data_IF_456027298753
#
_entry.id   IF_456027298753
#
_cell.length_a   1.000
_cell.length_b   1.000
_cell.length_c   1.000
_cell.angle_alpha   90.00
_cell.angle_beta   90.00
_cell.angle_gamma   90.00
#
_symmetry.space_group_name_H-M   'P 1'
#
loop_
_entity.id
_entity.type
_entity.pdbx_description
1 polymer ?
#
# COMPACT_ATOMS: atom_id res chain seq x y z
N UNK A 1 -29.39 -51.54 66.23
CA UNK A 1 -29.57 -51.72 65.01
C UNK A 1 -29.34 -50.80 64.18
N UNK A 2 -28.50 -51.09 63.48
CA UNK A 2 -28.60 -51.70 62.01
C UNK A 2 -29.35 -51.20 60.93
N UNK A 3 -29.10 -51.00 59.70
CA UNK A 3 -27.69 -50.94 58.71
C UNK A 3 -27.53 -49.99 57.60
N UNK A 4 -26.63 -48.89 57.52
CA UNK A 4 -25.50 -49.21 56.30
C UNK A 4 -26.26 -49.19 55.03
N UNK A 5 -25.58 -48.10 54.13
CA UNK A 5 -24.87 -48.34 52.57
C UNK A 5 -23.92 -46.87 52.44
N UNK A 6 -22.96 -47.16 52.77
CA UNK A 6 -21.70 -47.53 51.57
C UNK A 6 -21.34 -46.63 50.85
N UNK A 7 -20.50 -45.33 51.10
CA UNK A 7 -20.02 -44.90 49.79
C UNK A 7 -18.41 -44.83 49.80
N UNK A 8 -18.07 -45.59 48.62
CA UNK A 8 -16.63 -46.22 48.08
C UNK A 8 -15.99 -45.26 48.39
N UNK A 9 -14.92 -44.82 48.30
CA UNK A 9 -13.76 -43.85 47.98
C UNK A 9 -12.34 -45.10 47.50
N UNK A 10 -11.93 -44.37 46.56
CA UNK A 10 -10.48 -44.66 46.53
C UNK A 10 -9.33 -43.81 45.46
N UNK A 11 -8.51 -43.27 45.97
CA UNK A 11 -7.44 -43.03 45.28
C UNK A 11 -7.11 -42.87 44.05
N UNK A 12 -6.92 -41.35 43.74
CA UNK A 12 -6.07 -41.38 42.73
C UNK A 12 -4.63 -40.53 42.98
N UNK A 13 -3.89 -41.11 41.93
CA UNK A 13 -2.60 -40.93 42.73
C UNK A 13 -1.54 -39.64 41.81
N UNK A 14 -1.12 -39.06 42.60
CA UNK A 14 -0.18 -38.03 42.12
C UNK A 14 0.83 -38.10 40.92
N UNK A 15 0.56 -37.54 39.89
CA UNK A 15 1.71 -37.39 38.85
C UNK A 15 1.99 -35.87 38.80
N UNK A 16 2.92 -35.07 39.01
CA UNK A 16 3.63 -33.73 38.78
C UNK A 16 3.77 -33.96 37.03
N UNK A 17 2.83 -32.86 36.65
CA UNK A 17 4.04 -32.93 35.06
C UNK A 17 3.91 -30.79 35.44
N UNK A 18 5.53 -30.86 35.44
CA UNK A 18 5.91 -29.50 35.37
C UNK A 18 5.14 -28.51 34.15
N UNK A 19 3.79 -27.95 34.11
CA UNK A 19 3.85 -27.24 33.26
C UNK A 19 4.47 -26.32 33.18
N UNK A 20 5.27 -26.14 31.96
CA UNK A 20 5.82 -24.99 30.76
C UNK A 20 5.35 -23.44 31.18
N UNK A 21 6.13 -22.67 31.16
CA UNK A 21 5.86 -20.97 31.34
C UNK A 21 4.83 -20.83 30.59
N UNK A 22 3.48 -20.14 30.83
CA UNK A 22 2.25 -18.96 30.16
C UNK A 22 3.08 -18.13 28.98
N UNK A 23 2.74 -19.22 28.03
CA UNK A 23 2.98 -18.59 26.85
C UNK A 23 1.73 -18.22 25.67
N UNK A 24 0.62 -18.44 26.83
CA UNK A 24 -0.75 -17.71 25.46
C UNK A 24 -1.60 -16.86 26.91
N UNK A 25 -0.93 -15.66 26.98
CA UNK A 25 -2.38 -14.80 26.72
C UNK A 25 -3.02 -13.51 25.95
N UNK A 26 -4.11 -14.73 25.64
CA UNK A 26 -5.02 -14.09 24.81
C UNK A 26 -4.38 -12.97 22.80
N UNK A 27 -4.43 -13.86 22.06
CA UNK A 27 -4.24 -12.76 20.59
C UNK A 27 -6.06 -12.96 20.41
N UNK A 28 -6.34 -12.37 20.16
CA UNK A 28 -7.72 -11.69 19.75
C UNK A 28 -8.58 -12.84 19.01
N UNK A 29 -9.71 -13.34 19.19
CA UNK A 29 -10.57 -14.32 18.01
C UNK A 29 -11.06 -13.23 17.00
N UNK A 30 -10.12 -12.81 15.79
CA UNK A 30 -10.50 -11.95 14.73
C UNK A 30 -11.33 -12.77 14.14
N UNK A 31 -11.54 -13.96 13.93
CA UNK A 31 -12.82 -14.39 12.96
C UNK A 31 -14.33 -13.89 13.16
N UNK A 32 -14.54 -12.63 14.35
CA UNK A 32 -15.67 -12.27 14.49
C UNK A 32 -15.78 -10.80 13.31
N UNK A 33 -14.67 -10.41 12.70
CA UNK A 33 -14.13 -9.42 11.63
C UNK A 33 -14.88 -10.08 10.44
N UNK A 34 -16.26 -9.87 10.30
CA UNK A 34 -16.24 -10.58 8.91
C UNK A 34 -15.05 -9.69 7.84
N UNK A 35 -14.19 -10.15 7.31
CA UNK A 35 -13.63 -9.36 6.12
C UNK A 35 -14.55 -9.33 4.76
N UNK A 36 -14.88 -8.05 4.65
CA UNK A 36 -15.71 -6.98 3.68
C UNK A 36 -15.09 -7.67 2.11
N UNK A 37 -15.32 -8.40 1.96
CA UNK A 37 -14.77 -9.43 0.30
C UNK A 37 -15.30 -8.10 -0.90
N UNK A 38 -16.30 -7.85 -0.54
CA UNK A 38 -17.04 -6.98 -1.52
C UNK A 38 -15.86 -5.41 -1.37
N UNK A 39 -14.90 -4.97 -0.12
CA UNK A 39 -14.41 -4.01 -0.22
C UNK A 39 -12.86 -4.29 -1.06
N UNK A 40 -12.68 -5.87 -0.29
CA UNK A 40 -11.03 -6.30 -0.79
C UNK A 40 -11.44 -6.34 -2.37
N UNK A 41 -12.13 -6.88 -3.02
CA UNK A 41 -12.63 -6.68 -4.01
C UNK A 41 -12.58 -5.62 -4.93
N UNK A 42 -13.07 -4.83 -4.66
CA UNK A 42 -13.11 -3.10 -5.20
C UNK A 42 -11.73 -2.93 -5.10
N UNK A 43 -10.75 -2.93 -4.25
CA UNK A 43 -9.31 -3.18 -3.53
C UNK A 43 -8.73 -3.19 -5.08
N UNK A 44 -8.85 -4.65 -5.37
CA UNK A 44 -8.17 -5.74 -6.35
C UNK A 44 -8.52 -4.99 -7.68
N UNK A 45 -9.82 -4.83 -7.92
CA UNK A 45 -10.31 -4.13 -9.03
C UNK A 45 -9.93 -2.58 -9.38
N UNK A 46 -9.86 -1.92 -8.38
CA UNK A 46 -9.42 -0.36 -8.73
C UNK A 46 -8.11 -0.47 -8.57
N UNK A 47 -7.09 -0.88 -7.55
CA UNK A 47 -5.67 -1.24 -8.01
C UNK A 47 -4.96 -1.66 -9.98
N UNK A 48 -6.22 -2.67 -10.51
CA UNK A 48 -5.90 -2.95 -11.61
C UNK A 48 -5.88 -1.67 -12.56
N UNK A 49 -6.63 -0.93 -12.35
CA UNK A 49 -6.46 0.38 -13.31
C UNK A 49 -5.08 1.08 -12.77
N UNK A 50 -4.94 1.18 -11.67
CA UNK A 50 -3.80 2.31 -11.34
C UNK A 50 -2.54 1.79 -11.54
N UNK A 51 -2.11 0.17 -11.45
CA UNK A 51 -1.15 -0.29 -11.71
C UNK A 51 -0.88 -0.38 -13.08
N UNK A 52 -1.80 -1.21 -13.51
CA UNK A 52 -1.44 -1.61 -15.13
C UNK A 52 -1.01 -0.33 -16.42
N UNK A 53 -1.97 0.63 -15.63
CA UNK A 53 -1.89 1.93 -16.58
C UNK A 53 -1.09 2.94 -15.91
N UNK A 54 -0.06 2.79 -14.89
CA UNK A 54 0.28 3.56 -13.48
C UNK A 54 1.87 3.93 -14.22
N UNK A 55 2.59 4.66 -13.63
CA UNK A 55 3.98 5.40 -13.54
C UNK A 55 4.69 4.53 -12.57
N UNK A 56 5.88 4.39 -12.46
CA UNK A 56 6.97 4.33 -10.98
C UNK A 56 6.32 5.42 -9.88
N UNK A 57 6.49 6.63 -10.05
CA UNK A 57 6.32 7.56 -9.28
C UNK A 57 4.69 7.13 -8.81
N UNK A 58 3.70 7.12 -9.48
CA UNK A 58 2.53 6.88 -8.79
C UNK A 58 2.58 5.51 -7.48
N UNK A 59 3.50 4.32 -8.15
CA UNK A 59 3.31 3.17 -7.13
C UNK A 59 4.59 3.70 -5.89
N UNK A 60 5.43 4.14 -6.23
CA UNK A 60 6.19 4.60 -5.48
C UNK A 60 5.80 5.87 -3.73
N UNK A 61 4.28 6.72 -4.57
CA UNK A 61 4.07 7.50 -3.23
C UNK A 61 3.13 6.70 -2.22
N UNK A 62 3.39 7.47 -0.99
CA UNK A 62 2.91 6.79 0.05
C UNK A 62 2.72 8.35 1.08
N UNK A 63 1.67 8.18 1.40
CA UNK A 63 1.36 9.78 2.50
C UNK A 63 2.05 9.87 3.42
N UNK A 64 2.51 10.73 4.10
CA UNK A 64 3.15 10.54 5.56
C UNK A 64 2.09 10.12 6.76
N UNK A 65 2.50 9.30 7.62
CA UNK A 65 1.76 8.23 8.43
C UNK A 65 1.24 7.60 7.83
N UNK A 66 1.52 7.01 6.76
CA UNK A 66 1.03 5.58 6.64
C UNK A 66 2.15 4.38 6.98
N UNK A 67 3.12 4.51 6.99
CA UNK A 67 4.47 3.86 7.87
C UNK A 67 4.27 3.43 9.02
N UNK A 68 5.25 2.22 9.57
CA UNK A 68 4.81 1.85 10.73
C UNK A 68 3.42 1.74 11.46
N UNK A 69 2.18 1.46 10.88
CA UNK A 69 0.88 2.02 11.20
C UNK A 69 0.41 1.13 12.10
N UNK A 70 0.62 1.05 13.54
CA UNK A 70 0.48 0.31 15.06
C UNK A 70 -0.40 1.29 16.32
N UNK A 71 -0.37 2.19 16.20
CA UNK A 71 -0.69 2.94 17.44
C UNK A 71 -2.40 3.54 17.50
N UNK A 72 -2.91 2.63 16.58
CA UNK A 72 -4.75 2.33 17.12
C UNK A 72 -5.35 3.86 16.65
N UNK A 73 -4.56 4.57 15.74
CA UNK A 73 -5.47 5.65 15.50
C UNK A 73 -6.40 5.68 13.93
N UNK A 74 -6.08 4.06 13.46
CA UNK A 74 -6.98 3.80 12.40
C UNK A 74 -8.18 3.44 12.98
N UNK A 75 -8.46 2.11 14.02
CA UNK A 75 -8.88 2.20 14.85
C UNK A 75 -9.81 3.20 15.50
N UNK A 76 -9.32 4.51 16.09
CA UNK A 76 -9.67 5.67 16.85
C UNK A 76 -10.75 5.98 15.57
N UNK A 77 -10.40 6.39 13.68
CA UNK A 77 -11.16 6.86 13.20
C UNK A 77 -12.25 6.11 12.54
N UNK A 78 -12.27 4.96 12.75
CA UNK A 78 -13.03 4.02 11.96
C UNK A 78 -14.38 3.82 13.33
N UNK A 79 -14.17 3.66 14.21
CA UNK A 79 -14.96 3.30 15.66
C UNK A 79 -15.79 5.29 15.98
N UNK A 80 -15.07 6.08 15.33
CA UNK A 80 -15.85 7.84 15.76
C UNK A 80 -17.10 7.89 14.29
N UNK A 81 -17.04 6.80 13.33
CA UNK A 81 -18.11 7.12 12.35
C UNK A 81 -18.27 7.97 11.25
N UNK A 82 -17.16 9.30 11.44
CA UNK A 82 -16.92 10.09 10.93
C UNK A 82 -15.49 10.57 11.12
N UNK A 83 -15.45 11.85 9.82
CA UNK A 83 -14.65 12.57 9.66
C UNK A 83 -13.33 12.58 10.92
N UNK A 84 -11.83 12.43 11.09
CA UNK A 84 -11.34 12.91 12.30
C UNK A 84 -9.77 13.93 11.44
N UNK A 85 -10.11 15.15 12.16
CA UNK A 85 -9.08 16.42 11.60
C UNK A 85 -8.15 15.72 12.67
N UNK A 86 -6.59 14.91 11.94
CA UNK A 86 -5.32 14.60 12.77
C UNK A 86 -4.82 15.91 13.20
N UNK A 87 -5.03 16.58 12.25
CA UNK A 87 -3.88 18.50 13.05
C UNK A 87 -5.07 18.75 14.10
N UNK A 88 -6.21 18.89 13.86
CA UNK A 88 -7.06 19.14 15.23
C UNK A 88 -6.66 17.69 16.61
N UNK A 89 -6.71 16.69 16.25
CA UNK A 89 -6.35 15.90 17.27
C UNK A 89 -4.90 16.21 17.73
N UNK A 90 -4.00 16.23 17.10
CA UNK A 90 -2.85 16.78 17.35
C UNK A 90 -2.14 17.72 17.75
N UNK A 91 -3.13 19.24 17.62
CA UNK A 91 -3.29 20.10 18.90
C UNK A 91 -3.54 19.90 19.87
N UNK A 92 -4.49 19.24 20.52
CA UNK A 92 -4.85 19.02 21.42
C UNK A 92 -4.08 18.41 22.19
N UNK A 93 -3.47 17.49 21.58
CA UNK A 93 -2.61 16.55 22.53
C UNK A 93 -1.43 17.12 22.46
N UNK A 94 -0.44 17.92 21.42
CA UNK A 94 0.26 18.88 21.86
C UNK A 94 0.07 19.69 23.14
N UNK A 95 -1.29 20.13 23.19
CA UNK A 95 -1.24 21.30 24.17
C UNK A 95 -1.55 20.56 26.05
N UNK A 96 -1.67 19.31 26.04
CA UNK A 96 -1.63 18.31 27.27
C UNK A 96 -0.53 18.61 27.94
N UNK A 97 0.57 18.46 26.53
CA UNK A 97 1.95 17.81 27.51
C UNK A 97 2.78 19.19 27.82
N UNK A 98 3.35 18.79 28.38
CA UNK A 98 4.62 19.80 29.08
C UNK A 98 5.82 20.37 28.19
N UNK A 99 6.67 21.15 28.52
CA UNK A 99 7.31 21.39 27.47
C UNK A 99 9.04 20.23 27.31
N UNK A 100 9.01 19.64 28.30
CA UNK A 100 9.88 18.11 28.47
C UNK A 100 9.53 17.02 27.50
N UNK A 101 8.02 16.73 27.77
CA UNK A 101 7.09 15.68 26.72
C UNK A 101 7.34 15.75 25.39
N UNK A 102 6.79 17.46 25.54
CA UNK A 102 7.14 17.90 24.03
C UNK A 102 8.34 17.72 23.33
N UNK A 103 9.31 18.20 23.59
CA UNK A 103 10.65 18.01 23.55
C UNK A 103 11.03 16.27 22.66
N UNK A 104 11.01 15.82 23.60
CA UNK A 104 11.40 14.12 23.72
C UNK A 104 9.89 13.74 22.14
N UNK A 105 8.97 14.50 21.84
CA UNK A 105 8.20 14.04 20.55
C UNK A 105 8.84 14.75 19.76
N UNK A 106 9.44 15.67 19.46
CA UNK A 106 9.88 16.74 18.67
C UNK A 106 11.38 16.11 18.16
N UNK A 107 11.81 15.46 19.30
CA UNK A 107 13.60 14.77 19.13
C UNK A 107 13.08 13.19 18.31
N UNK A 108 11.88 12.77 18.25
CA UNK A 108 11.66 11.61 17.37
C UNK A 108 11.71 11.78 16.15
N UNK A 109 11.23 13.39 15.80
CA UNK A 109 11.02 13.44 14.10
C UNK A 109 12.20 13.33 13.74
N UNK A 110 13.04 13.79 14.25
CA UNK A 110 14.96 13.29 13.60
C UNK A 110 15.22 11.81 13.84
N UNK A 111 15.00 11.35 15.08
CA UNK A 111 15.56 10.16 15.28
C UNK A 111 15.15 8.84 14.16
N UNK A 112 13.86 9.17 13.60
CA UNK A 112 12.81 8.23 12.59
C UNK A 112 13.55 8.76 11.28
N UNK A 113 14.36 9.77 10.96
CA UNK A 113 14.57 9.82 9.65
C UNK A 113 15.09 8.57 9.03
N UNK A 114 16.31 8.53 9.41
CA UNK A 114 17.27 7.23 8.87
C UNK A 114 16.31 5.84 8.97
N UNK A 115 15.36 5.24 9.44
CA UNK A 115 14.75 4.18 10.02
C UNK A 115 13.78 4.35 8.90
N UNK A 116 12.88 5.30 8.83
CA UNK A 116 12.12 6.18 7.53
C UNK A 116 12.80 5.80 5.99
N UNK A 117 13.78 6.37 5.96
CA UNK A 117 14.74 5.83 4.51
C UNK A 117 14.95 4.93 4.48
N UNK A 118 15.12 3.72 4.97
CA UNK A 118 15.38 1.95 5.23
C UNK A 118 14.16 1.28 4.98
N UNK A 119 13.11 1.77 5.54
CA UNK A 119 11.89 1.41 5.15
C UNK A 119 11.64 1.41 3.43
N UNK A 120 11.37 2.92 3.40
CA UNK A 120 11.18 3.42 2.24
C UNK A 120 11.95 2.94 1.01
N UNK A 121 13.54 2.54 1.24
CA UNK A 121 14.35 1.59 0.46
C UNK A 121 13.98 0.30 0.25
N UNK A 122 13.74 -0.65 1.05
CA UNK A 122 12.74 -1.98 1.24
C UNK A 122 11.34 -1.64 0.27
N UNK A 123 10.71 -0.77 0.41
CA UNK A 123 9.38 -0.66 -0.29
C UNK A 123 9.76 -0.36 -1.56
N UNK A 124 10.53 0.43 -2.14
CA UNK A 124 11.14 1.01 -3.78
C UNK A 124 11.54 -0.56 -3.76
N UNK A 125 12.29 -1.23 -3.41
CA UNK A 125 13.27 -2.50 -3.82
C UNK A 125 11.85 -3.54 -4.25
N UNK A 126 10.83 -3.62 -3.08
CA UNK A 126 9.65 -4.38 -3.82
C UNK A 126 8.48 -3.89 -4.98
N UNK A 127 8.64 -2.44 -5.12
CA UNK A 127 7.95 -2.02 -6.06
C UNK A 127 8.94 -2.10 -7.82
N UNK A 128 10.05 -2.49 -7.83
CA UNK A 128 11.19 -2.24 -8.71
C UNK A 128 10.73 -3.55 -9.54
N UNK A 129 10.74 -4.93 -8.36
CA UNK A 129 10.11 -6.26 -8.33
C UNK A 129 8.82 -6.07 -9.33
N UNK A 130 7.80 -5.40 -8.59
CA UNK A 130 6.29 -5.50 -9.13
C UNK A 130 6.58 -5.18 -10.59
N UNK A 131 7.28 -3.99 -10.82
CA UNK A 131 7.45 -3.52 -12.05
C UNK A 131 8.49 -4.37 -12.94
N UNK A 132 9.20 -5.14 -12.79
CA UNK A 132 9.94 -6.15 -13.77
C UNK A 132 8.62 -7.08 -14.05
N UNK A 133 7.88 -7.54 -13.46
CA UNK A 133 6.40 -8.54 -14.02
C UNK A 133 5.99 -7.35 -14.88
N UNK A 134 5.44 -6.26 -14.71
CA UNK A 134 4.90 -5.13 -15.51
C UNK A 134 5.57 -5.58 -17.53
N UNK A 135 7.05 -5.52 -17.49
CA UNK A 135 7.58 -5.35 -18.69
C UNK A 135 7.76 -7.05 -19.34
N UNK A 136 7.76 -7.31 -18.40
CA UNK A 136 7.64 -9.01 -18.21
C UNK A 136 9.48 -9.69 -18.05
N UNK A 137 9.99 -8.86 -17.29
CA UNK A 137 11.24 -9.10 -16.39
C UNK A 137 10.67 -10.67 -15.66
N UNK A 138 11.22 -11.70 -15.17
CA UNK A 138 11.73 -12.99 -14.61
C UNK A 138 11.69 -12.36 -12.76
N UNK A 139 10.93 -12.76 -12.29
CA UNK A 139 11.18 -12.21 -10.63
C UNK A 139 10.32 -13.49 -10.40
N UNK A 140 10.90 -14.16 -8.58
CA UNK A 140 10.04 -15.24 -8.52
C UNK A 140 9.49 -14.80 -7.16
N UNK A 141 8.70 -15.65 -6.32
CA UNK A 141 7.51 -15.11 -5.42
C UNK A 141 8.32 -15.40 -4.16
N UNK A 142 9.52 -16.13 -4.46
CA UNK A 142 10.57 -16.52 -3.17
C UNK A 142 11.13 -14.96 -2.80
N UNK A 143 12.04 -14.49 -3.90
CA UNK A 143 12.25 -13.36 -4.01
C UNK A 143 11.76 -11.87 -3.68
N UNK A 144 10.56 -12.26 -3.91
CA UNK A 144 9.80 -11.02 -3.77
C UNK A 144 9.42 -10.94 -2.14
N UNK A 145 8.96 -12.77 -1.36
CA UNK A 145 8.84 -12.76 -0.03
C UNK A 145 9.94 -11.96 0.79
N UNK A 146 11.16 -12.57 0.48
CA UNK A 146 12.30 -12.01 1.37
C UNK A 146 12.13 -10.43 0.87
N UNK A 147 11.78 -9.65 -0.42
CA UNK A 147 11.98 -8.05 0.08
C UNK A 147 11.14 -7.49 0.71
N UNK A 148 9.91 -8.37 0.70
CA UNK A 148 8.83 -8.12 1.97
C UNK A 148 8.62 -8.35 3.38
N UNK A 149 9.79 -9.58 3.50
CA UNK A 149 10.21 -9.68 5.23
C UNK A 149 10.98 -8.30 5.33
N UNK A 150 11.98 -7.99 4.57
CA UNK A 150 12.64 -6.72 4.41
C UNK A 150 12.15 -5.57 5.19
N UNK A 151 11.14 -5.26 4.21
CA UNK A 151 10.19 -4.98 4.44
C UNK A 151 9.81 -4.15 5.80
N UNK A 152 9.03 -5.33 5.86
CA UNK A 152 8.30 -5.64 7.54
C UNK A 152 9.40 -5.29 8.47
N UNK A 153 10.22 -5.87 8.06
CA UNK A 153 11.37 -5.64 9.40
C UNK A 153 11.46 -4.44 9.67
N UNK A 154 12.17 -3.48 9.04
CA UNK A 154 12.51 -2.27 8.64
C UNK A 154 10.94 -1.16 9.15
N UNK A 155 9.60 -1.31 8.40
CA UNK A 155 8.99 -0.96 9.60
C UNK A 155 8.38 -1.20 11.12
N UNK A 156 8.76 -2.50 11.36
CA UNK A 156 8.67 -2.80 12.59
C UNK A 156 10.07 -2.35 13.30
N UNK A 157 11.07 -1.40 13.03
CA UNK A 157 11.60 -0.97 13.82
C UNK A 157 11.74 1.05 14.16
N UNK A 158 10.68 0.84 12.77
CA UNK A 158 9.76 2.66 13.00
C UNK A 158 9.04 2.65 14.23
N UNK A 159 8.57 1.43 14.22
CA UNK A 159 7.50 0.82 15.26
C UNK A 159 8.23 0.94 16.71
N UNK A 160 9.11 0.13 16.91
CA UNK A 160 10.00 0.09 18.28
C UNK A 160 10.51 1.13 18.50
N UNK A 161 10.51 2.42 17.76
CA UNK A 161 11.33 3.68 18.02
C UNK A 161 10.43 4.47 18.64
N UNK A 162 9.28 4.73 17.67
CA UNK A 162 7.79 5.45 18.14
C UNK A 162 7.22 4.59 19.58
N UNK A 163 7.14 3.37 19.92
CA UNK A 163 6.49 2.75 21.46
C UNK A 163 7.60 2.78 22.13
N UNK A 164 8.88 2.93 22.00
CA UNK A 164 9.76 3.39 23.08
C UNK A 164 9.64 5.09 23.80
N UNK A 165 9.37 5.59 22.62
CA UNK A 165 9.24 6.84 22.80
C UNK A 165 7.99 7.55 23.44
N UNK A 166 6.92 7.02 22.96
CA UNK A 166 5.68 7.08 23.54
C UNK A 166 5.68 6.88 24.43
N UNK A 167 5.83 5.20 24.81
CA UNK A 167 6.41 5.06 26.51
C UNK A 167 6.61 5.70 27.46
N UNK A 168 7.98 6.65 27.45
CA UNK A 168 8.30 7.31 27.88
C UNK A 168 7.49 8.31 28.35
N UNK A 169 6.60 8.76 27.17
CA UNK A 169 5.86 10.05 27.63
C UNK A 169 4.32 9.70 28.65
N UNK A 170 4.11 8.80 28.20
CA UNK A 170 3.15 8.21 29.06
C UNK A 170 3.41 7.92 30.41
N UNK A 171 4.68 7.49 30.89
CA UNK A 171 5.12 7.13 31.97
C UNK A 171 5.27 7.98 32.96
N UNK A 172 5.59 9.57 32.19
CA UNK A 172 5.98 10.44 32.74
C UNK A 172 4.69 11.26 32.55
N UNK A 173 3.43 11.17 32.56
CA UNK A 173 2.18 12.16 32.33
C UNK A 173 1.29 11.79 33.89
N UNK A 174 1.08 12.95 34.25
CA UNK A 174 0.31 13.46 35.64
C UNK A 174 -0.82 12.77 35.26
N UNK A 175 -2.05 12.93 36.52
CA UNK A 175 -2.92 12.06 36.41
C UNK A 175 -3.90 12.83 35.62
N UNK A 176 -3.76 14.33 35.89
CA UNK A 176 -4.36 15.60 34.92
C UNK A 176 -4.35 15.60 33.88
N UNK A 177 -3.33 14.83 33.25
CA UNK A 177 -2.75 15.37 31.83
C UNK A 177 -3.46 13.58 31.07
N UNK A 178 -3.31 12.90 31.80
CA UNK A 178 -3.77 11.21 31.43
C UNK A 178 -6.12 11.74 31.17
N UNK A 179 -6.23 12.25 32.22
CA UNK A 179 -7.91 12.52 32.52
C UNK A 179 -8.00 13.12 31.33
N UNK A 180 -7.15 14.34 30.75
CA UNK A 180 -7.34 15.11 29.39
C UNK A 180 -7.10 14.72 28.38
N UNK A 181 -6.03 13.70 28.66
CA UNK A 181 -6.24 12.66 27.05
C UNK A 181 -7.34 12.21 26.86
N UNK A 182 -7.86 11.34 27.93
CA UNK A 182 -8.97 10.55 27.87
C UNK A 182 -10.63 11.14 27.25
N UNK A 183 -10.71 12.31 27.63
CA UNK A 183 -11.84 13.29 27.68
C UNK A 183 -11.88 14.00 25.82
N UNK A 184 -10.06 13.96 25.72
CA UNK A 184 -9.97 14.80 23.90
C UNK A 184 -10.46 13.63 22.78
N UNK A 185 -9.95 12.41 23.43
CA UNK A 185 -10.42 11.03 22.62
C UNK A 185 -12.17 10.63 22.82
N UNK A 186 -12.50 10.49 23.90
CA UNK A 186 -13.65 10.80 24.01
C UNK A 186 -15.07 11.50 23.23
N UNK A 187 -14.47 12.87 23.19
CA UNK A 187 -15.15 13.69 22.61
C UNK A 187 -15.07 13.40 20.80
N UNK A 188 -14.09 12.97 20.29
CA UNK A 188 -13.41 12.67 19.26
C UNK A 188 -14.56 11.32 18.56
N UNK A 189 -14.33 10.47 19.34
CA UNK A 189 -15.32 9.42 19.42
C UNK A 189 -17.00 9.67 19.42
N UNK A 190 -17.43 10.35 19.79
CA UNK A 190 -18.27 11.35 20.25
C UNK A 190 -18.95 12.79 18.85
N UNK A 191 -18.35 12.68 17.98
CA UNK A 191 -18.18 13.95 16.62
C UNK A 191 -17.91 15.08 17.32
N UNK A 192 -17.52 15.44 18.83
CA UNK A 192 -17.66 16.95 19.87
C UNK A 192 -16.21 17.40 20.02
N UNK A 193 -15.03 16.55 19.13
CA UNK A 193 -13.54 17.26 18.84
C UNK A 193 -13.83 17.99 18.44
N UNK A 194 -14.35 18.82 17.62
CA UNK A 194 -14.36 19.75 17.35
C UNK A 194 -14.56 21.61 17.95
N UNK A 195 -14.82 21.26 18.96
CA UNK A 195 -15.50 21.88 20.19
C UNK A 195 -14.81 21.99 21.34
N UNK A 196 -13.95 21.01 21.72
CA UNK A 196 -13.22 21.21 22.69
C UNK A 196 -12.24 22.29 22.57
N UNK A 197 -12.20 23.08 24.09
CA UNK A 197 -10.83 24.26 23.81
C UNK A 197 -9.34 23.45 24.30
N UNK A 198 -8.41 24.04 23.55
CA UNK A 198 -7.07 24.02 23.34
C UNK A 198 -7.03 23.96 24.78
N UNK A 199 -6.60 23.20 26.26
CA UNK A 199 -6.13 23.49 27.64
C UNK A 199 -4.66 23.95 27.25
N UNK A 200 -4.20 24.81 28.04
CA UNK A 200 -2.98 25.54 28.30
C UNK A 200 -2.68 26.04 27.12
N UNK A 201 -3.15 26.24 25.59
CA UNK A 201 -2.92 27.38 24.86
C UNK A 201 -2.22 26.03 23.69
N UNK A 202 -2.21 27.00 22.25
CA UNK A 202 -1.03 26.06 21.44
C UNK A 202 -0.40 26.57 21.65
N UNK A 203 0.67 25.48 21.38
CA UNK A 203 2.31 26.01 21.79
C UNK A 203 3.00 25.88 20.76
N UNK A 204 3.72 27.35 20.89
CA UNK A 204 4.20 27.95 19.20
C UNK A 204 5.81 26.90 18.85
N UNK A 205 5.40 25.94 18.09
CA UNK A 205 6.72 24.81 17.91
C UNK A 205 7.12 25.40 16.05
N UNK A 206 8.64 25.82 16.39
CA UNK A 206 9.20 26.27 14.98
C UNK A 206 9.89 25.11 14.82
N UNK A 207 9.34 24.50 13.29
CA UNK A 207 9.79 23.32 12.90
C UNK A 207 9.87 23.42 11.14
N UNK A 208 10.52 22.77 10.29
CA UNK A 208 10.10 22.55 9.00
C UNK A 208 8.63 22.48 8.49
N UNK A 209 8.27 22.82 7.51
CA UNK A 209 7.39 22.23 6.64
C UNK A 209 6.50 20.55 7.04
N UNK A 210 7.69 20.26 6.23
CA UNK A 210 7.55 18.92 6.67
C UNK A 210 7.54 17.93 7.88
N UNK A 211 8.90 18.09 9.18
CA UNK A 211 8.71 18.09 9.84
C UNK A 211 7.52 18.39 11.09
N UNK A 212 6.93 19.87 10.42
CA UNK A 212 5.83 19.86 11.26
C UNK A 212 4.16 19.41 10.65
N UNK A 213 4.04 18.07 9.62
CA UNK A 213 3.42 17.16 9.27
C UNK A 213 3.37 15.87 9.71
N UNK A 214 5.11 15.60 10.21
CA UNK A 214 4.93 13.92 10.99
C UNK A 214 5.54 14.29 12.47
N UNK A 215 5.26 15.64 13.37
CA UNK A 215 4.95 15.79 14.66
C UNK A 215 3.28 15.79 14.61
N UNK A 216 2.81 15.97 13.74
CA UNK A 216 1.34 16.04 13.85
C UNK A 216 0.92 14.73 13.93
N UNK A 217 1.52 14.04 13.15
CA UNK A 217 1.21 12.84 12.58
C UNK A 217 1.36 11.96 14.42
N UNK A 218 2.54 11.94 14.65
CA UNK A 218 3.28 11.26 15.94
C UNK A 218 1.99 11.60 17.15
N UNK A 219 2.09 13.34 16.89
CA UNK A 219 0.94 13.26 18.01
C UNK A 219 -0.46 12.73 18.22
N UNK A 220 -1.31 12.85 16.77
CA UNK A 220 -2.42 12.17 16.75
C UNK A 220 -2.44 10.67 17.28
N UNK A 221 -1.04 10.07 17.06
CA UNK A 221 -0.76 8.23 17.14
C UNK A 221 -0.62 8.77 18.77
N UNK A 222 0.23 9.19 19.60
CA UNK A 222 -0.09 9.08 20.61
C UNK A 222 -1.06 9.31 21.89
N UNK A 223 -2.52 10.37 21.17
CA UNK A 223 -3.68 10.06 21.75
C UNK A 223 -4.25 8.63 21.54
N UNK A 224 -3.74 7.95 20.73
CA UNK A 224 -5.04 7.32 19.94
C UNK A 224 -4.12 5.63 21.42
N UNK A 225 -2.68 5.38 21.10
CA UNK A 225 -1.83 4.95 21.64
C UNK A 225 -2.11 4.92 23.44
N UNK A 226 -2.27 6.14 23.98
CA UNK A 226 -1.52 6.24 25.49
C UNK A 226 -3.36 6.02 26.07
N UNK A 227 -4.56 6.40 25.13
CA UNK A 227 -5.97 6.31 25.96
C UNK A 227 -6.16 5.14 24.79
N UNK A 228 -5.95 4.24 24.32
CA UNK A 228 -6.44 2.84 23.90
C UNK A 228 -6.50 1.60 24.43
N UNK A 229 -6.66 0.70 23.73
CA UNK A 229 -6.70 -0.32 24.36
C UNK A 229 -6.23 -1.83 22.77
N UNK A 230 -5.69 -2.66 23.36
CA UNK A 230 -4.93 -3.44 22.70
C UNK A 230 -5.71 -4.12 21.10
N UNK A 231 -7.34 -3.53 21.69
CA UNK A 231 -8.26 -3.95 20.46
C UNK A 231 -8.26 -3.16 19.30
N UNK A 232 -7.71 -1.54 19.64
CA UNK A 232 -7.67 -0.19 18.93
C UNK A 232 -6.66 -0.76 18.27
N UNK A 233 -5.41 -1.07 18.67
CA UNK A 233 -4.23 -1.11 18.08
C UNK A 233 -3.74 -2.31 17.29
N UNK A 234 -4.50 -3.44 17.55
CA UNK A 234 -4.58 -5.01 16.90
C UNK A 234 -5.36 -4.60 15.51
N UNK A 235 -6.04 -3.69 15.39
CA UNK A 235 -7.24 -2.85 14.00
C UNK A 235 -6.99 -3.10 12.67
N UNK A 236 -6.94 -3.51 11.75
CA UNK A 236 -6.68 -2.84 10.57
C UNK A 236 -7.63 -3.15 9.41
N UNK A 237 -7.68 -2.46 8.26
CA UNK A 237 -8.79 -2.39 7.62
C UNK A 237 -8.10 -3.25 6.44
N UNK A 238 -9.07 -4.22 5.80
CA UNK A 238 -8.96 -4.70 3.89
C UNK A 238 -8.41 -3.77 3.61
N UNK A 239 -7.69 -4.34 2.19
CA UNK A 239 -7.31 -3.35 1.45
C UNK A 239 -6.49 -2.27 1.28
N UNK A 240 -6.22 -2.21 2.59
CA UNK A 240 -4.80 -0.75 3.20
C UNK A 240 -3.68 -1.85 3.24
N UNK A 241 -3.28 -3.23 3.92
CA UNK A 241 -1.76 -4.04 3.23
C UNK A 241 -1.56 -3.99 1.54
N UNK A 242 -0.73 -4.29 0.84
CA UNK A 242 -0.26 -3.97 -0.38
C UNK A 242 -0.77 -2.78 -0.80
N UNK A 243 0.01 -1.41 -0.37
CA UNK A 243 -0.35 -0.52 -1.23
C UNK A 243 0.84 -0.35 -2.10
N UNK A 244 0.71 -1.27 -2.78
CA UNK A 244 2.41 -1.06 -3.98
C UNK A 244 1.75 -0.32 -5.76
N UNK A 245 0.46 -0.49 -5.39
CA UNK A 245 -0.44 -0.42 -6.72
C UNK A 245 -1.08 1.21 -7.60
N UNK A 246 -0.15 2.21 -6.96
CA UNK A 246 -0.59 3.13 -7.26
C UNK A 246 -1.84 3.78 -7.02
N UNK A 247 -2.56 3.40 -6.46
CA UNK A 247 -4.42 3.97 -6.22
C UNK A 247 -3.97 5.17 -5.31
N UNK A 248 -2.98 5.46 -4.21
CA UNK A 248 -3.01 6.30 -3.44
C UNK A 248 -2.89 7.64 -4.68
N UNK A 249 -2.17 7.25 -5.31
CA UNK A 249 -1.64 8.46 -6.22
C UNK A 249 -2.68 8.74 -6.99
N UNK A 250 -3.89 8.04 -7.80
CA UNK A 250 -4.29 8.41 -8.83
C UNK A 250 -5.91 9.08 -7.77
N UNK A 251 -6.00 9.00 -6.53
CA UNK A 251 -6.56 9.86 -5.47
C UNK A 251 -6.24 10.87 -5.40
N UNK A 252 -4.90 11.30 -5.37
CA UNK A 252 -4.61 12.55 -5.06
C UNK A 252 -3.99 13.53 -6.43
N UNK A 253 -4.25 12.78 -7.37
CA UNK A 253 -4.14 13.31 -9.13
C UNK A 253 -5.59 13.88 -9.11
N UNK A 254 -6.64 12.91 -8.97
CA UNK A 254 -8.42 13.87 -8.92
C UNK A 254 -8.33 14.78 -7.16
N UNK A 255 -7.55 15.31 -7.02
CA UNK A 255 -7.86 16.35 -5.86
C UNK A 255 -8.70 15.62 -4.54
N UNK A 256 -8.37 14.16 -4.38
CA UNK A 256 -8.94 13.32 -3.24
C UNK A 256 -10.65 13.08 -4.29
N UNK A 257 -11.10 13.57 -4.81
CA UNK A 257 -12.92 13.40 -5.89
C UNK A 257 -13.04 11.62 -6.00
N UNK A 258 -12.06 11.12 -6.47
CA UNK A 258 -12.24 10.02 -6.93
C UNK A 258 -12.31 8.69 -5.65
N UNK A 259 -13.41 7.99 -6.11
CA UNK A 259 -13.67 7.01 -4.72
C UNK A 259 -13.13 5.62 -5.56
N UNK A 260 -13.09 4.59 -4.49
CA UNK A 260 -12.39 3.38 -5.27
C UNK A 260 -13.44 2.60 -5.57
N UNK A 261 -14.67 2.05 -4.84
CA UNK A 261 -15.61 1.45 -5.39
C UNK A 261 -16.26 1.96 -7.05
N UNK A 262 -16.23 3.29 -7.18
CA UNK A 262 -16.85 3.47 -8.46
C UNK A 262 -15.40 3.11 -9.59
N UNK A 263 -14.08 3.46 -9.32
CA UNK A 263 -13.56 3.09 -10.23
C UNK A 263 -13.26 1.48 -10.56
N UNK A 264 -13.16 0.80 -9.60
CA UNK A 264 -14.14 -1.00 -9.42
C UNK A 264 -15.29 -0.91 -9.89
N UNK A 265 -16.38 -0.42 -10.34
CA UNK A 265 -17.39 -0.34 -10.73
C UNK A 265 -17.32 -0.70 -12.33
N UNK A 266 -15.99 0.46 -12.70
CA UNK A 266 -15.79 1.14 -14.10
C UNK A 266 -14.93 0.07 -14.62
N UNK A 267 -13.74 -0.77 -13.95
CA UNK A 267 -12.62 -1.49 -14.09
C UNK A 267 -13.82 -3.07 -14.38
N UNK A 268 -14.71 -3.69 -13.46
CA UNK A 268 -15.27 -4.74 -13.47
C UNK A 268 -16.05 -4.88 -14.82
N UNK A 269 -16.98 -3.50 -15.21
CA UNK A 269 -17.74 -3.21 -16.43
C UNK A 269 -17.18 -3.55 -17.86
N UNK A 270 -15.32 -3.40 -17.72
CA UNK A 270 -14.80 -3.47 -18.91
C UNK A 270 -14.46 -5.33 -19.57
N UNK A 271 -14.56 -5.69 -18.15
CA UNK A 271 -13.91 -6.96 -18.22
C UNK A 271 -14.62 -8.14 -18.02
N UNK A 272 -14.56 -9.58 -18.96
CA UNK A 272 -15.46 -10.77 -18.93
C UNK A 272 -15.02 -11.34 -17.81
N UNK A 273 -16.59 -11.65 -17.75
CA UNK A 273 -16.64 -12.95 -16.37
C UNK A 273 -15.69 -13.54 -16.18
N UNK A 274 -15.07 -14.18 -16.17
CA UNK A 274 -13.48 -15.41 -16.29
C UNK A 274 -12.63 -14.16 -15.58
N UNK A 275 -12.55 -12.97 -15.99
CA UNK A 275 -11.47 -12.02 -15.88
C UNK A 275 -12.21 -11.62 -14.39
N UNK A 276 -13.50 -11.04 -14.25
CA UNK A 276 -13.81 -10.67 -13.22
C UNK A 276 -13.65 -11.40 -12.09
N UNK A 277 -13.65 -13.05 -12.27
CA UNK A 277 -13.47 -13.87 -11.29
C UNK A 277 -11.82 -14.43 -10.66
N UNK A 278 -11.16 -14.04 -12.10
CA UNK A 278 -9.94 -13.99 -11.54
C UNK A 278 -9.39 -12.97 -10.39
N UNK A 279 -9.88 -11.69 -10.74
CA UNK A 279 -9.82 -10.97 -9.52
C UNK A 279 -10.08 -11.07 -8.67
N UNK A 280 -11.90 -11.61 -8.03
CA UNK A 280 -12.56 -12.10 -7.19
C UNK A 280 -11.60 -12.84 -6.54
N UNK A 281 -11.03 -14.24 -7.30
CA UNK A 281 -10.51 -15.30 -6.64
C UNK A 281 -9.65 -14.59 -5.56
N UNK A 282 -8.37 -13.71 -6.07
CA UNK A 282 -7.14 -12.99 -5.83
C UNK A 282 -7.78 -12.44 -4.58
N UNK A 283 -8.82 -11.91 -4.23
CA UNK A 283 -9.54 -10.82 -3.16
C UNK A 283 -10.20 -12.04 -2.13
N UNK A 284 -10.60 -13.31 -2.43
CA UNK A 284 -11.36 -14.08 -1.73
C UNK A 284 -9.75 -15.10 -0.61
N UNK A 285 -8.55 -15.35 -1.65
CA UNK A 285 -7.71 -15.92 -1.12
C UNK A 285 -6.93 -15.17 -0.06
N UNK A 286 -6.90 -13.68 -0.18
CA UNK A 286 -5.84 -12.12 0.71
C UNK A 286 -7.05 -12.18 1.67
N UNK A 287 -8.50 -12.97 1.65
CA UNK A 287 -9.26 -12.89 3.11
C UNK A 287 -8.38 -13.69 4.06
N UNK A 288 -8.25 -15.04 3.68
CA UNK A 288 -7.33 -16.12 4.38
C UNK A 288 -6.01 -15.65 4.78
N UNK A 289 -5.27 -14.90 3.91
CA UNK A 289 -4.17 -14.23 4.27
C UNK A 289 -3.84 -12.97 5.18
N UNK A 290 -5.17 -12.42 5.29
CA UNK A 290 -5.17 -11.08 6.18
C UNK A 290 -5.76 -11.28 7.47
N UNK A 291 -6.37 -12.95 7.91
CA UNK A 291 -6.04 -13.15 8.92
C UNK A 291 -5.13 -13.67 9.59
N UNK A 292 -4.26 -14.09 9.05
CA UNK A 292 -2.86 -14.89 9.38
C UNK A 292 -2.12 -12.93 9.69
N UNK A 293 -2.60 -11.99 8.85
CA UNK A 293 -1.52 -10.85 8.94
C UNK A 293 -1.60 -10.14 10.26
N UNK A 294 -3.13 -10.17 10.68
CA UNK A 294 -3.68 -9.43 12.31
C UNK A 294 -3.26 -10.39 12.92
N UNK A 295 -3.21 -12.27 12.90
CA UNK A 295 -2.51 -12.41 13.81
C UNK A 295 -0.90 -12.41 14.31
N UNK A 296 -0.29 -12.29 13.62
CA UNK A 296 1.11 -11.98 13.32
C UNK A 296 1.59 -9.96 13.93
N UNK A 297 0.65 -9.70 13.36
CA UNK A 297 0.73 -8.12 13.55
C UNK A 297 0.11 -7.88 15.06
N UNK A 298 -0.79 -8.71 15.62
CA UNK A 298 -1.26 -8.60 17.19
C UNK A 298 0.03 -9.00 17.84
N UNK A 299 1.18 -10.32 17.92
CA UNK A 299 2.14 -10.62 18.04
C UNK A 299 2.98 -9.09 18.11
N UNK A 300 3.75 -8.87 16.96
CA UNK A 300 4.20 -7.27 16.82
C UNK A 300 3.67 -6.15 17.80
N UNK A 301 2.35 -6.14 18.03
CA UNK A 301 2.28 -5.14 18.80
C UNK A 301 1.64 -5.67 20.48
N UNK A 302 1.69 -6.95 21.02
CA UNK A 302 2.42 -7.37 22.17
C UNK A 302 3.30 -6.49 22.78
N UNK A 303 4.48 -7.21 21.65
CA UNK A 303 5.48 -7.15 21.59
C UNK A 303 6.55 -5.41 21.89
N UNK A 304 5.77 -4.26 21.01
CA UNK A 304 5.80 -2.75 21.14
C UNK A 304 5.35 -2.20 22.91
N UNK A 305 3.24 -3.05 22.95
CA UNK A 305 2.50 -2.18 24.38
C UNK A 305 3.58 -2.46 24.99
N UNK A 306 4.64 -3.22 25.80
CA UNK A 306 5.83 -3.49 27.07
C UNK A 306 6.46 -1.89 27.21
N UNK A 307 6.15 -1.16 26.12
CA UNK A 307 6.99 0.32 26.64
C UNK A 307 5.96 0.88 27.04
N UNK A 308 4.61 1.01 27.05
CA UNK A 308 3.53 1.29 27.67
C UNK A 308 3.50 1.38 29.48
N UNK A 309 4.28 0.52 29.83
CA UNK A 309 4.24 -0.07 31.17
C UNK A 309 5.83 0.40 31.23
N UNK A 310 6.67 0.39 30.66
CA UNK A 310 7.88 1.60 31.09
C UNK A 310 9.36 0.17 31.05
N UNK A 311 8.40 -0.79 30.26
CA UNK A 311 9.06 -2.12 29.94
C UNK A 311 10.03 -1.72 28.30
N UNK A 312 11.61 -2.46 28.33
CA UNK A 312 12.02 -2.36 27.75
C UNK A 312 11.41 -3.24 26.23
N UNK A 313 11.81 -2.96 24.77
CA UNK A 313 10.93 -3.50 24.04
C UNK A 313 12.48 -4.71 23.74
N UNK A 314 11.69 -5.57 22.99
CA UNK A 314 12.41 -6.96 22.74
C UNK A 314 12.83 -6.31 21.56
N UNK A 315 13.97 -5.80 21.18
CA UNK A 315 14.12 -5.98 19.44
C UNK A 315 14.26 -6.86 18.39
N UNK A 316 14.22 -8.17 19.21
CA UNK A 316 15.09 -9.34 18.73
C UNK A 316 13.22 -10.08 18.11
N UNK A 317 12.21 -9.59 19.12
CA UNK A 317 10.81 -10.35 18.62
C UNK A 317 10.11 -8.91 17.75
N UNK A 318 10.57 -8.14 18.10
CA UNK A 318 10.17 -6.60 17.16
C UNK A 318 10.84 -7.14 15.68
N UNK A 319 12.13 -7.45 15.48
CA UNK A 319 12.36 -7.57 14.38
C UNK A 319 11.80 -8.86 13.06
N UNK A 320 11.74 -10.24 14.32
CA UNK A 320 10.99 -11.49 13.66
C UNK A 320 9.74 -10.73 13.41
N UNK A 321 8.41 -10.60 14.45
CA UNK A 321 7.73 -10.39 14.16
C UNK A 321 7.08 -9.50 12.91
N UNK A 322 8.32 -8.47 13.02
CA UNK A 322 7.67 -7.79 11.65
C UNK A 322 8.22 -8.17 10.03
N UNK A 323 9.44 -9.17 10.01
CA UNK A 323 9.25 -10.20 9.14
C UNK A 323 8.40 -10.87 8.70
N UNK A 324 7.51 -11.54 9.88
CA UNK A 324 6.34 -12.69 9.68
C UNK A 324 5.49 -11.81 8.92
N UNK A 325 5.23 -10.68 9.73
CA UNK A 325 4.29 -9.26 8.53
C UNK A 325 4.15 -8.94 7.61
N UNK A 326 5.59 -8.79 7.31
CA UNK A 326 5.91 -8.49 5.94
C UNK A 326 5.77 -9.40 4.66
N UNK A 327 6.31 -10.54 5.59
CA UNK A 327 6.17 -11.72 4.06
C UNK A 327 4.74 -11.79 4.05
N UNK A 328 3.57 -12.24 5.05
CA UNK A 328 2.42 -12.03 4.59
C UNK A 328 1.69 -10.92 3.64
N UNK A 329 1.86 -9.50 3.97
CA UNK A 329 1.84 -8.53 3.08
C UNK A 329 2.30 -8.68 1.80
N UNK A 330 3.68 -9.13 1.47
CA UNK A 330 4.04 -9.69 0.16
C UNK A 330 3.32 -11.03 -0.63
N UNK A 331 3.00 -11.83 0.47
CA UNK A 331 2.38 -12.76 -0.10
C UNK A 331 1.09 -11.96 -0.95
N UNK A 332 0.53 -11.52 0.02
CA UNK A 332 -1.12 -11.15 -0.58
C UNK A 332 -1.04 -10.23 -1.67
N UNK A 333 0.27 -9.32 -1.58
CA UNK A 333 0.68 -8.14 -2.46
C UNK A 333 0.86 -8.88 -4.35
N UNK A 334 1.98 -10.51 -4.07
CA UNK A 334 2.33 -10.94 -5.26
C UNK A 334 0.81 -11.16 -5.84
N UNK A 335 -0.16 -12.23 -4.90
CA UNK A 335 -1.13 -12.63 -5.11
C UNK A 335 -2.10 -12.01 -5.82
N UNK A 336 -2.57 -10.45 -5.54
CA UNK A 336 -2.96 -9.72 -6.63
C UNK A 336 -2.29 -9.02 -7.51
N UNK A 337 -0.72 -8.92 -7.46
CA UNK A 337 0.05 -8.86 -8.60
C UNK A 337 -0.13 -9.88 -9.83
N UNK A 338 -0.16 -11.19 -9.63
CA UNK A 338 -0.46 -12.41 -10.84
C UNK A 338 -2.01 -12.16 -10.80
N UNK A 339 -2.82 -11.95 -10.61
CA UNK A 339 -4.32 -11.82 -10.41
C UNK A 339 -4.55 -10.88 -11.81
N UNK A 340 -3.89 -9.52 -11.19
CA UNK A 340 -4.21 -8.37 -12.91
C UNK A 340 -3.03 -8.45 -13.91
N UNK A 341 -1.61 -9.22 -13.77
CA UNK A 341 -1.07 -9.97 -14.76
C UNK A 341 -1.99 -10.55 -15.80
N UNK A 342 -2.58 -11.83 -15.22
CA UNK A 342 -3.45 -12.82 -15.89
C UNK A 342 -4.82 -12.15 -16.75
N UNK A 343 -5.48 -11.09 -15.82
CA UNK A 343 -6.17 -10.32 -16.38
C UNK A 343 -5.38 -9.60 -17.53
N UNK A 344 -4.57 -9.25 -18.08
CA UNK A 344 -3.70 -8.08 -18.43
C UNK A 344 -3.51 -9.40 -19.70
N UNK A 345 -3.21 -10.72 -19.11
CA UNK A 345 -2.62 -11.20 -20.96
C UNK A 345 -3.90 -11.98 -21.00
N UNK A 346 -5.17 -11.67 -20.55
CA UNK A 346 -6.17 -12.00 -21.82
C UNK A 346 -7.02 -10.87 -22.02
N UNK A 347 -6.79 -9.79 -21.50
CA UNK A 347 -7.40 -8.37 -21.89
C UNK A 347 -7.65 -8.64 -23.92
N UNK A 348 -8.95 -8.30 -24.65
CA UNK A 348 -8.86 -7.76 -25.78
C UNK A 348 -8.55 -6.67 -25.92
N UNK A 349 -7.73 -6.02 -27.43
CA UNK A 349 -7.26 -4.23 -27.45
C UNK A 349 -8.26 -3.77 -27.36
N UNK A 350 -9.93 -3.70 -27.29
CA UNK A 350 -10.69 -3.36 -27.22
C UNK A 350 -10.67 -2.48 -25.50
N UNK A 351 -10.54 -3.76 -24.78
CA UNK A 351 -10.27 -3.57 -23.36
C UNK A 351 -9.01 -3.24 -22.48
N UNK A 352 -8.19 -3.11 -23.43
CA UNK A 352 -6.71 -2.26 -23.53
C UNK A 352 -6.78 -1.16 -23.53
N UNK A 353 -7.35 -0.71 -24.75
CA UNK A 353 -7.60 0.86 -24.79
C UNK A 353 -8.67 1.55 -24.05
N UNK A 354 -9.67 0.86 -23.96
CA UNK A 354 -10.78 1.32 -22.45
C UNK A 354 -10.29 1.84 -20.67
N UNK A 355 -8.83 0.46 -20.62
CA UNK A 355 -8.42 0.78 -20.04
C UNK A 355 -7.86 1.83 -19.85
N UNK A 356 -7.22 1.99 -20.57
CA UNK A 356 -5.81 3.04 -21.02
C UNK A 356 -7.16 4.53 -20.93
N UNK A 357 -7.83 4.52 -21.45
CA UNK A 357 -8.99 5.71 -21.84
C UNK A 357 -9.70 5.95 -20.31
N UNK A 358 -9.66 4.90 -19.55
CA UNK A 358 -10.60 5.35 -18.17
C UNK A 358 -9.61 5.98 -16.99
N UNK A 359 -8.22 5.24 -17.39
CA UNK A 359 -7.08 5.99 -16.74
C UNK A 359 -6.82 7.94 -16.82
N UNK A 360 -7.04 8.25 -18.11
CA UNK A 360 -7.29 9.41 -18.39
C UNK A 360 -8.44 10.26 -18.02
N UNK A 361 -9.54 9.73 -17.37
CA UNK A 361 -10.91 10.80 -16.68
C UNK A 361 -10.54 10.71 -15.61
N UNK A 362 -9.42 10.33 -14.65
CA UNK A 362 -9.06 10.41 -13.18
C UNK A 362 -7.43 11.16 -12.73
N UNK A 363 -6.92 11.16 -13.84
CA UNK A 363 -5.38 11.82 -13.92
C UNK A 363 -5.34 12.95 -14.75
N UNK A 364 -5.22 14.00 -14.14
CA UNK A 364 -5.37 15.73 -14.64
C UNK A 364 -3.93 15.81 -15.24
N UNK A 365 -3.68 16.17 -16.39
CA UNK A 365 -2.30 16.13 -17.53
C UNK A 365 -1.34 16.56 -16.72
N UNK A 366 -0.05 15.78 -16.63
CA UNK A 366 0.51 16.04 -16.09
C UNK A 366 1.65 15.42 -14.76
N UNK A 367 1.60 14.19 -14.36
CA UNK A 367 2.14 13.32 -13.58
C UNK A 367 3.85 13.56 -14.19
N UNK A 368 4.00 14.88 -13.26
CA UNK A 368 5.97 14.85 -13.16
C UNK A 368 6.14 14.11 -12.62
N UNK A 369 7.09 12.86 -13.19
CA UNK A 369 7.66 11.57 -12.14
C UNK A 369 9.04 12.31 -11.91
N UNK A 370 9.33 11.46 -10.99
CA UNK A 370 10.71 11.12 -9.81
C UNK A 370 11.30 10.39 -10.60
N UNK A 371 11.91 10.27 -11.95
CA UNK A 371 12.59 9.08 -12.44
C UNK A 371 13.60 9.42 -12.15
N UNK A 372 14.73 8.57 -11.89
CA UNK A 372 16.36 8.64 -11.34
C UNK A 372 17.01 8.70 -12.94
N UNK A 373 16.67 8.15 -13.76
CA UNK A 373 17.55 8.30 -15.06
C UNK A 373 16.12 8.37 -16.41
N UNK A 374 16.61 8.76 -17.31
CA UNK A 374 15.65 8.41 -18.41
C UNK A 374 15.39 7.42 -19.03
N UNK A 375 16.60 6.29 -18.57
CA UNK A 375 16.12 4.83 -18.90
C UNK A 375 15.10 4.39 -18.25
N UNK A 376 14.97 4.26 -16.65
CA UNK A 376 14.14 4.27 -16.09
C UNK A 376 12.86 4.41 -16.35
N UNK A 377 12.39 6.20 -16.71
CA UNK A 377 11.71 6.37 -16.97
C UNK A 377 11.02 6.00 -18.52
N UNK A 378 11.82 5.36 -19.21
CA UNK A 378 11.74 4.83 -20.84
C UNK A 378 10.79 3.30 -19.93
N UNK A 379 11.55 2.65 -19.39
CA UNK A 379 11.08 1.61 -18.59
C UNK A 379 9.15 1.47 -18.19
N UNK A 380 8.89 2.71 -17.15
CA UNK A 380 7.83 3.24 -17.02
C UNK A 380 7.11 3.13 -18.04
N UNK A 381 7.21 3.84 -18.94
CA UNK A 381 6.49 4.44 -19.71
C UNK A 381 5.93 3.23 -20.40
N UNK A 382 6.82 2.71 -21.07
CA UNK A 382 6.70 0.98 -21.40
C UNK A 382 5.26 -0.29 -20.85
N UNK A 383 5.61 -0.19 -19.68
CA UNK A 383 4.34 -0.24 -18.83
C UNK A 383 3.16 -0.54 -19.70
N UNK A 384 2.68 0.90 -20.40
CA UNK A 384 1.52 1.52 -20.68
C UNK A 384 1.55 0.58 -22.18
N UNK A 385 2.47 0.60 -23.02
CA UNK A 385 2.64 -0.49 -23.96
C UNK A 385 2.94 -1.80 -24.04
N UNK A 386 3.02 -2.39 -22.97
CA UNK A 386 3.04 -3.97 -22.40
C UNK A 386 1.63 -4.35 -22.16
N UNK A 387 0.64 -3.73 -22.26
CA UNK A 387 -0.58 -3.88 -22.07
C UNK A 387 -1.14 -4.64 -23.34
N UNK A 388 -0.76 -3.97 -24.31
CA UNK A 388 -1.43 -4.38 -25.67
C UNK A 388 0.10 -5.64 -26.41
N UNK A 389 0.99 -5.28 -26.14
CA UNK A 389 2.36 -5.77 -26.97
C UNK A 389 2.83 -6.96 -25.83
N UNK A 390 2.80 -7.01 -24.65
CA UNK A 390 3.77 -8.31 -24.17
C UNK A 390 2.02 -9.23 -24.35
N UNK A 391 0.92 -9.13 -24.62
CA UNK A 391 -0.21 -10.09 -24.87
C UNK A 391 0.11 -10.48 -26.54
N UNK A 392 -0.69 -10.86 -26.95
CA UNK A 392 -0.74 -11.42 -28.43
C UNK A 392 -1.98 -10.88 -29.60
N UNK A 393 -2.38 -9.54 -28.71
CA UNK A 393 -3.18 -8.46 -29.57
C UNK A 393 -2.50 -7.51 -30.33
N UNK A 394 -1.36 -7.15 -29.85
CA UNK A 394 -0.22 -6.35 -31.06
C UNK A 394 0.83 -6.81 -31.15
N UNK A 395 1.61 -6.58 -32.36
CA UNK A 395 2.72 -6.97 -32.66
C UNK A 395 3.92 -6.74 -31.42
N UNK A 396 4.94 -7.48 -31.34
CA UNK A 396 5.88 -7.06 -30.38
C UNK A 396 6.44 -6.44 -30.73
N UNK A 397 7.32 -5.42 -29.46
CA UNK A 397 8.29 -4.28 -29.69
C UNK A 397 9.96 -4.42 -29.02
N UNK A 398 9.98 -6.11 -29.37
CA UNK A 398 10.96 -6.41 -29.53
C UNK A 398 11.66 -6.14 -31.04
N UNK A 399 12.93 -5.50 -30.55
CA UNK A 399 14.42 -4.71 -31.55
C UNK A 399 13.09 -3.90 -32.70
N UNK A 400 12.45 -3.20 -32.20
CA UNK A 400 11.52 -2.10 -32.99
C UNK A 400 12.23 -1.35 -34.09
N UNK A 401 13.20 -0.87 -32.61
CA UNK A 401 13.71 0.30 -32.82
C UNK A 401 14.78 -0.07 -34.55
N UNK A 402 14.59 0.43 -35.57
CA UNK A 402 15.16 -0.14 -36.88
C UNK A 402 14.86 -1.25 -37.62
N UNK A 403 13.67 -2.19 -36.75
CA UNK A 403 12.49 -2.60 -37.95
C UNK A 403 11.67 -2.21 -38.85
N UNK A 404 11.87 -3.48 -39.93
CA UNK A 404 10.55 -2.60 -41.09
C UNK A 404 9.09 -2.43 -40.44
N UNK A 405 8.35 -1.65 -40.99
CA UNK A 405 7.26 -0.98 -40.39
C UNK A 405 5.91 -2.30 -40.74
N UNK A 406 5.45 -2.78 -39.88
CA UNK A 406 4.44 -3.44 -40.20
C UNK A 406 4.79 -5.05 -40.42
N UNK A 407 6.25 -5.48 -40.18
CA UNK A 407 6.84 -6.60 -40.54
C UNK A 407 6.71 -8.22 -39.50
N UNK A 408 6.68 -7.63 -38.12
CA UNK A 408 6.70 -9.28 -37.54
C UNK A 408 5.50 -10.00 -37.69
N UNK A 409 5.95 -11.16 -38.01
CA UNK A 409 5.50 -12.85 -38.84
C UNK A 409 4.72 -12.86 -37.98
N UNK A 410 4.85 -12.81 -36.92
CA UNK A 410 3.94 -13.64 -36.02
C UNK A 410 2.48 -12.91 -35.65
N UNK A 411 2.16 -11.64 -36.17
CA UNK A 411 0.98 -10.77 -35.79
C UNK A 411 0.41 -10.44 -37.19
N UNK A 412 -0.64 -11.17 -37.58
CA UNK A 412 -1.29 -11.22 -38.80
C UNK A 412 -1.92 -10.17 -39.14
N UNK A 413 -2.74 -9.34 -37.88
CA UNK A 413 -3.97 -8.35 -37.87
C UNK A 413 -3.30 -6.99 -38.52
N UNK A 414 -2.26 -6.56 -39.31
CA UNK A 414 -1.94 -5.28 -39.58
C UNK A 414 -3.25 -4.71 -40.07
N UNK A 415 -3.55 -3.22 -40.12
CA UNK A 415 -4.26 -2.77 -40.51
C UNK A 415 -3.99 -2.24 -41.78
N UNK A 416 -4.85 -1.91 -42.96
CA UNK A 416 -4.62 -1.60 -44.44
C UNK A 416 -4.03 -0.52 -44.12
N UNK A 417 -4.04 0.60 -43.40
CA UNK A 417 -3.41 2.12 -43.30
C UNK A 417 -1.76 1.74 -43.07
N UNK A 418 -1.66 0.87 -41.72
CA UNK A 418 0.08 0.95 -41.08
C UNK A 418 0.23 0.09 -42.37
N UNK A 419 0.04 -0.95 -43.31
CA UNK A 419 0.58 -1.79 -44.21
C UNK A 419 0.79 -0.37 -45.83
N UNK A 420 0.08 0.40 -45.82
CA UNK A 420 0.08 1.27 -46.74
C UNK A 420 1.24 2.47 -46.19
N UNK A 421 1.08 2.49 -45.19
CA UNK A 421 2.24 3.94 -44.30
C UNK A 421 3.86 3.31 -44.78
N UNK A 422 4.01 1.87 -44.69
CA UNK A 422 5.29 0.92 -44.31
C UNK A 422 5.75 1.01 -46.09
N UNK A 423 4.82 1.70 -47.40
CA UNK A 423 5.39 2.32 -48.01
C UNK A 423 6.47 2.94 -48.37
N UNK A 424 5.59 4.16 -47.68
CA UNK A 424 6.39 5.47 -47.75
C UNK A 424 7.78 5.70 -46.99
N UNK A 425 7.40 4.69 -45.62
CA UNK A 425 8.25 4.99 -44.85
C UNK A 425 8.73 3.38 -44.12
N UNK A 426 9.63 2.86 -44.71
CA UNK A 426 9.56 1.40 -44.95
C UNK A 426 10.75 0.75 -43.28
N UNK A 427 10.92 1.54 -42.64
CA UNK A 427 11.90 1.20 -41.43
C UNK A 427 11.18 2.44 -40.39
N UNK A 428 11.14 1.53 -39.16
CA UNK A 428 10.75 2.70 -37.82
C UNK A 428 11.96 3.15 -37.21
N UNK A 429 12.70 4.42 -37.37
CA UNK A 429 13.69 5.28 -36.97
C UNK A 429 13.05 5.77 -36.03
N UNK A 430 14.41 6.43 -35.19
CA UNK A 430 13.96 7.21 -33.58
C UNK A 430 12.61 8.22 -33.95
N UNK A 431 13.20 9.27 -34.72
CA UNK A 431 12.04 10.14 -35.20
C UNK A 431 10.70 9.74 -35.76
N UNK A 432 10.74 8.49 -36.33
CA UNK A 432 9.42 7.88 -37.26
C UNK A 432 8.48 7.70 -35.80
N UNK A 433 9.08 6.61 -34.84
CA UNK A 433 8.95 6.55 -34.10
C UNK A 433 8.19 7.41 -32.52
N UNK A 434 8.69 8.66 -32.72
CA UNK A 434 8.58 9.54 -31.69
C UNK A 434 7.31 10.00 -32.28
N UNK A 435 7.54 10.21 -33.69
CA UNK A 435 6.02 10.83 -34.41
C UNK A 435 4.84 10.21 -34.10
N UNK A 436 5.05 8.79 -34.69
CA UNK A 436 3.89 7.80 -34.25
C UNK A 436 3.59 7.91 -33.01
N UNK A 437 4.25 7.62 -31.78
CA UNK A 437 3.81 7.34 -30.53
C UNK A 437 3.32 8.96 -30.09
N UNK A 438 3.63 9.98 -30.54
CA UNK A 438 2.80 11.23 -30.29
C UNK A 438 1.57 11.24 -30.69
N UNK A 439 1.09 10.77 -31.53
CA UNK A 439 -0.28 10.66 -32.11
C UNK A 439 -0.25 10.07 -33.11
N UNK A 440 -0.54 8.87 -32.75
CA UNK A 440 -0.63 7.37 -33.73
C UNK A 440 -1.69 7.48 -35.17
N UNK A 441 -3.11 7.47 -34.58
CA UNK A 441 -4.18 8.31 -35.12
C UNK A 441 -4.24 9.24 -36.06
N UNK A 442 -3.66 10.40 -35.98
CA UNK A 442 -3.40 11.53 -36.71
C UNK A 442 -1.66 10.83 -37.54
N UNK A 443 -1.23 10.76 -37.21
CA UNK A 443 0.56 9.87 -38.10
C UNK A 443 -0.11 9.16 -39.11
N UNK A 444 -0.70 7.97 -38.86
CA UNK A 444 -1.33 7.16 -39.69
C UNK A 444 -2.82 6.87 -39.72
N UNK A 445 -3.86 7.68 -40.10
CA UNK A 445 -4.94 7.85 -40.06
C UNK A 445 -5.64 5.99 -40.65
N UNK A 446 -6.72 5.03 -39.85
CA UNK A 446 -6.77 4.10 -39.71
C UNK A 446 -5.87 2.92 -39.19
N UNK A 447 -5.41 3.53 -38.43
CA UNK A 447 -4.48 2.18 -37.98
C UNK A 447 -5.34 1.90 -37.14
N UNK A 448 -5.23 0.43 -36.11
CA UNK A 448 -5.73 0.17 -35.21
C UNK A 448 -5.15 0.64 -34.11
N UNK A 449 -3.86 1.09 -33.81
CA UNK A 449 -3.22 1.76 -32.51
C UNK A 449 -4.25 2.29 -32.16
N UNK A 450 -4.81 2.13 -31.22
CA UNK A 450 -5.96 2.94 -30.34
C UNK A 450 -5.04 3.75 -28.84
N UNK A 451 -4.13 3.64 -29.16
CA UNK A 451 -2.99 4.58 -28.33
C UNK A 451 -3.11 6.34 -28.48
N UNK A 452 -3.32 6.40 -27.22
CA UNK A 452 -4.26 8.43 -27.26
C UNK A 452 -2.73 9.20 -27.85
N UNK A 453 -1.71 8.63 -27.76
CA UNK A 453 -0.48 9.41 -28.07
C UNK A 453 0.35 10.18 -26.34
N UNK A 454 1.71 10.76 -27.12
CA UNK A 454 2.90 10.67 -25.53
C UNK A 454 2.92 12.26 -26.08
N UNK A 455 2.70 13.21 -26.23
CA UNK A 455 2.83 14.31 -26.23
C UNK A 455 4.26 15.00 -25.47
N UNK A 456 4.87 14.66 -24.53
CA UNK A 456 5.82 15.13 -23.92
C UNK A 456 6.94 14.30 -24.85
N UNK A 457 7.57 15.22 -25.56
CA UNK A 457 8.95 14.91 -26.05
C UNK A 457 9.94 14.28 -25.59
N UNK A 458 10.61 14.63 -24.09
CA UNK A 458 11.40 13.88 -23.30
C UNK A 458 10.65 12.81 -22.87
N UNK A 459 9.61 12.57 -22.67
CA UNK A 459 8.83 10.86 -22.22
C UNK A 459 8.75 10.00 -23.74
N UNK A 460 8.67 10.50 -24.69
CA UNK A 460 8.78 9.62 -26.16
C UNK A 460 10.58 9.45 -26.26
N UNK A 461 11.22 10.37 -25.94
CA UNK A 461 12.57 9.93 -25.99
C UNK A 461 12.97 8.71 -25.18
N UNK A 462 12.57 9.45 -23.83
CA UNK A 462 12.97 7.84 -22.69
C UNK A 462 12.61 6.64 -23.05
N UNK A 463 11.07 6.83 -23.56
CA UNK A 463 10.54 5.37 -23.95
C UNK A 463 11.36 4.95 -24.94
N UNK A 464 11.54 5.37 -25.94
CA UNK A 464 12.60 4.83 -27.57
C UNK A 464 13.70 4.38 -26.76
N UNK A 465 14.38 5.52 -25.74
CA UNK A 465 15.86 4.82 -25.33
C UNK A 465 15.45 3.88 -24.78
N UNK A 466 14.05 3.22 -23.98
CA UNK A 466 14.26 1.53 -23.48
C UNK A 466 13.67 0.91 -24.67
N UNK A 467 13.17 1.05 -25.27
CA UNK A 467 12.71 0.24 -26.86
C UNK A 467 14.10 -0.04 -27.12
N UNK A 468 14.70 0.75 -27.29
CA UNK A 468 16.12 0.16 -28.27
C UNK A 468 16.72 -1.05 -27.08
N UNK A 469 16.75 -1.02 -25.78
CA UNK A 469 17.20 -2.03 -25.35
C UNK A 469 16.35 -3.36 -25.35
N UNK A 470 14.93 -3.60 -26.05
CA UNK A 470 14.69 -4.79 -25.79
C UNK A 470 14.70 -5.14 -27.43
N UNK A 471 15.73 -6.45 -27.19
CA UNK A 471 15.96 -7.03 -28.21
C UNK A 471 15.32 -8.85 -28.54
#
# INVERSE_FOLDING_TARGET
MRIFRITMGLMLLTLLSTASAEDSQAVRDISKYQVDEKALTDAVASRTLSWLTGSSSSNDYISVGRTANYFGFVALRVASGHSLSRSQIAKQTLSVLDSKQRSVLISLVEQQKAPFEQASNSRLAMNRALEALLVGEGVSKEEFIVLGQAYGENEAEIGELIAQTFGQIIQSLSSEQKQQLAAIREAHLQGKGQALSFGNGNPKIKLAKEDKKELVNLAARLLSWATGDEAFNDFEVVGKPSQHFGFVSLRLASNHGVKRGQVAKEVMSLLTEEQRETLAMSAKNNIVDFEQFLEQRAKLMRSLEVAQRGDVIDSKKVAYFGREVGQIEAKMTWDQATAMLSVRSSLSDKQSQALLALRSKYTASGEKALAKNSLDRGRQLYAQCALCHLSQSAPSLESIVGRKVASDNLYKNYSSAIKGFATDYPIWTESLLSEFIESPKSRVPGTYMGYRGMTSDAERDALIGYLKTLK
#
